data_IF_694074600357
#
_entry.id   IF_694074600357
#
_cell.length_a   1.000
_cell.length_b   1.000
_cell.length_c   1.000
_cell.angle_alpha   90.00
_cell.angle_beta   90.00
_cell.angle_gamma   90.00
#
_symmetry.space_group_name_H-M   'P 1'
#
loop_
_entity.id
_entity.type
_entity.pdbx_description
1 polymer ?
#
# COMPACT_ATOMS: atom_id res chain seq x y z
N UNK A 1 6.77 27.98 -12.52
CA UNK A 1 6.47 27.23 -10.64
C UNK A 1 5.06 27.34 -10.66
N UNK A 2 4.78 25.77 -10.79
CA UNK A 2 3.30 25.30 -10.74
C UNK A 2 3.50 24.91 -9.13
N UNK A 3 2.40 25.65 -8.88
CA UNK A 3 1.81 25.68 -7.27
C UNK A 3 1.46 24.39 -7.29
N UNK A 4 1.67 23.75 -5.98
CA UNK A 4 0.83 22.70 -5.45
C UNK A 4 -0.28 23.08 -5.09
N UNK A 5 -1.15 22.44 -6.08
CA UNK A 5 -2.35 22.66 -5.63
C UNK A 5 -3.22 21.84 -4.10
N UNK A 6 -3.03 22.85 -3.31
CA UNK A 6 -3.54 22.45 -1.89
C UNK A 6 -4.99 22.15 -1.78
N UNK A 7 -5.19 21.15 -2.87
CA UNK A 7 -6.52 20.83 -3.13
C UNK A 7 -6.71 19.15 -3.02
N UNK A 8 -5.58 18.45 -2.56
CA UNK A 8 -5.46 16.82 -1.98
C UNK A 8 -5.65 17.41 -0.43
N UNK A 9 -7.28 17.98 -0.10
CA UNK A 9 -7.79 18.12 1.13
C UNK A 9 -7.85 16.13 1.89
N UNK A 10 -7.68 16.66 3.20
CA UNK A 10 -7.32 16.02 3.85
C UNK A 10 -8.43 14.40 3.52
N UNK A 11 -8.24 13.41 3.01
CA UNK A 11 -9.19 12.53 2.71
C UNK A 11 -8.56 11.66 4.19
N UNK A 12 -9.66 11.67 5.09
CA UNK A 12 -9.68 11.40 6.32
C UNK A 12 -9.76 10.14 5.87
N UNK A 13 -8.29 9.42 6.43
CA UNK A 13 -8.69 7.56 6.46
C UNK A 13 -9.29 7.24 7.42
N UNK A 14 -9.64 6.19 7.02
CA UNK A 14 -10.43 5.21 7.58
C UNK A 14 -9.90 3.71 7.57
N UNK A 15 -10.10 3.48 8.86
CA UNK A 15 -9.52 2.37 9.32
C UNK A 15 -9.95 1.18 8.50
N UNK A 16 -9.28 0.00 7.94
CA UNK A 16 -10.00 -0.85 7.05
C UNK A 16 -10.54 -1.72 7.94
N UNK A 17 -10.62 -2.10 9.39
CA UNK A 17 -11.33 -2.81 10.21
C UNK A 17 -12.84 -2.05 10.04
N UNK A 18 -13.29 -1.02 9.98
CA UNK A 18 -14.56 -0.14 9.56
C UNK A 18 -15.13 0.13 8.17
N UNK A 19 -14.41 -0.66 7.25
CA UNK A 19 -14.67 -0.81 5.94
C UNK A 19 -15.25 -1.60 5.70
N UNK A 20 -16.36 -1.90 5.32
CA UNK A 20 -17.49 -2.98 5.45
C UNK A 20 -16.58 -4.33 4.12
N UNK A 21 -16.14 -3.50 3.04
CA UNK A 21 -15.29 -4.96 2.05
C UNK A 21 -14.24 -5.42 2.28
N UNK A 22 -13.96 -5.13 3.58
CA UNK A 22 -12.80 -5.63 4.15
C UNK A 22 -13.37 -6.71 5.66
N UNK A 23 -14.52 -7.22 5.85
CA UNK A 23 -15.24 -7.79 7.06
C UNK A 23 -14.74 -8.90 7.17
N UNK A 24 -14.57 -9.68 5.49
CA UNK A 24 -13.78 -11.22 5.27
C UNK A 24 -12.52 -11.26 5.72
N UNK A 25 -11.78 -10.36 5.69
CA UNK A 25 -10.24 -10.45 5.87
C UNK A 25 -9.94 -10.45 7.35
N UNK A 26 -9.12 -11.35 7.75
CA UNK A 26 -8.90 -11.45 8.84
C UNK A 26 -7.18 -10.90 9.07
N UNK A 27 -6.72 -9.58 9.37
CA UNK A 27 -5.58 -8.96 9.54
C UNK A 27 -4.67 -9.99 10.33
N UNK A 28 -3.31 -9.93 9.39
CA UNK A 28 -1.81 -10.77 10.11
C UNK A 28 -1.31 -9.93 10.83
N UNK A 29 -0.64 -9.85 12.31
CA UNK A 29 -0.08 -9.15 12.70
C UNK A 29 1.43 -9.20 11.98
N UNK A 30 2.67 -8.50 12.38
CA UNK A 30 3.60 -8.53 11.77
C UNK A 30 4.80 -9.72 13.27
N UNK A 31 5.13 -10.49 12.62
CA UNK A 31 5.88 -11.72 13.97
C UNK A 31 7.15 -11.09 14.23
N UNK A 32 7.36 -10.48 15.15
CA UNK A 32 8.92 -9.63 15.23
C UNK A 32 9.76 -10.79 16.46
N UNK A 33 8.84 -12.25 16.61
CA UNK A 33 9.27 -12.77 17.64
C UNK A 33 9.27 -12.28 19.16
N UNK A 34 9.38 -13.18 20.33
CA UNK A 34 9.49 -12.88 21.67
C UNK A 34 10.11 -12.00 22.35
N UNK A 35 11.06 -11.32 21.31
CA UNK A 35 12.08 -10.73 21.94
C UNK A 35 12.87 -10.06 20.87
N UNK A 36 12.03 -8.92 20.22
CA UNK A 36 12.34 -8.14 18.98
C UNK A 36 13.29 -7.13 19.01
N UNK A 37 14.30 -7.36 17.87
CA UNK A 37 15.55 -6.52 17.47
C UNK A 37 14.93 -5.58 16.85
N UNK A 38 15.33 -4.32 17.12
CA UNK A 38 15.56 -2.78 16.20
C UNK A 38 13.43 -2.65 16.12
N UNK A 39 12.96 -2.61 17.29
CA UNK A 39 11.50 -3.10 17.09
C UNK A 39 10.95 -0.89 16.62
N UNK A 40 9.87 -1.07 15.09
CA UNK A 40 9.77 0.46 15.00
C UNK A 40 7.99 0.80 15.68
N UNK A 41 7.99 1.74 16.16
CA UNK A 41 6.71 2.19 16.64
C UNK A 41 6.13 2.77 15.99
N UNK A 42 5.44 1.99 15.16
CA UNK A 42 4.88 2.28 14.12
C UNK A 42 3.56 3.43 14.38
N UNK A 43 2.68 4.17 13.52
CA UNK A 43 1.28 4.65 13.75
C UNK A 43 0.75 3.15 13.74
N UNK A 44 -0.50 3.54 14.31
CA UNK A 44 -1.97 2.29 13.69
C UNK A 44 -2.08 2.23 12.65
N UNK A 45 -1.94 3.44 11.66
CA UNK A 45 -2.98 3.19 10.28
C UNK A 45 -1.50 2.42 9.34
N UNK A 46 -0.27 2.36 9.93
CA UNK A 46 0.58 1.75 9.51
C UNK A 46 0.48 0.85 9.28
N UNK A 47 0.38 0.04 10.95
CA UNK A 47 0.01 -1.46 11.56
C UNK A 47 -1.13 -1.96 10.61
N UNK A 48 -2.28 -1.14 10.76
CA UNK A 48 -3.70 -2.08 10.35
C UNK A 48 -3.41 -2.14 8.56
N UNK A 49 -2.51 -1.15 8.14
CA UNK A 49 -2.60 -1.35 6.44
C UNK A 49 -1.85 -2.25 5.98
N UNK A 50 -0.32 -2.73 6.83
CA UNK A 50 0.45 -3.24 6.54
C UNK A 50 -0.21 -5.01 6.94
N UNK A 51 -1.05 -5.20 7.98
CA UNK A 51 -1.39 -6.67 8.06
C UNK A 51 -2.62 -6.66 7.51
N UNK A 52 -3.43 -5.87 6.90
CA UNK A 52 -4.59 -6.40 5.20
C UNK A 52 -3.55 -6.66 4.65
N UNK A 53 -2.19 -5.90 4.42
CA UNK A 53 -1.39 -6.13 3.15
C UNK A 53 -0.97 -7.69 3.50
N UNK A 54 -0.31 -8.53 4.56
CA UNK A 54 0.35 -9.44 4.94
C UNK A 54 -0.63 -10.63 4.39
N UNK A 55 -2.11 -10.48 4.80
CA UNK A 55 -3.28 -11.40 4.73
C UNK A 55 -3.61 -11.52 3.31
N UNK A 56 -3.59 -10.66 2.56
CA UNK A 56 -4.12 -11.17 1.13
C UNK A 56 -2.47 -11.42 0.23
N UNK A 57 -1.55 -10.93 0.67
CA UNK A 57 -0.32 -11.52 0.65
C UNK A 57 -0.11 -12.69 0.38
N UNK A 58 -0.45 -13.23 1.44
CA UNK A 58 -0.34 -14.66 2.05
C UNK A 58 -1.59 -15.38 1.25
N UNK A 59 -2.53 -14.92 1.05
CA UNK A 59 -4.03 -15.20 0.64
C UNK A 59 -3.66 -15.05 -0.74
N UNK A 60 -2.60 -14.85 -1.51
CA UNK A 60 -2.71 -14.46 -3.05
C UNK A 60 -3.28 -13.81 -3.96
N UNK A 61 -4.24 -13.25 -3.07
CA UNK A 61 -5.83 -12.30 -3.64
C UNK A 61 -5.23 -11.16 -4.61
N UNK A 62 -5.53 -11.45 -5.95
CA UNK A 62 -5.40 -10.65 -6.98
C UNK A 62 -7.34 -9.55 -7.71
N UNK A 63 -7.21 -8.76 -6.40
CA UNK A 63 -8.23 -8.41 -6.27
C UNK A 63 -8.31 -7.09 -6.72
N UNK A 64 -9.47 -6.22 -7.62
CA UNK A 64 -9.00 -4.46 -7.16
C UNK A 64 -8.95 -3.73 -6.23
N UNK A 65 -9.31 -4.54 -4.77
CA UNK A 65 -9.26 -3.63 -3.32
C UNK A 65 -8.11 -4.41 -3.22
N UNK A 66 -7.40 -5.02 -3.41
CA UNK A 66 -5.57 -5.87 -3.07
C UNK A 66 -4.97 -4.66 -3.88
N UNK A 67 -5.42 -4.11 -4.99
CA UNK A 67 -4.63 -3.04 -5.67
C UNK A 67 -4.83 -1.76 -5.30
N UNK A 68 -5.83 -1.35 -4.73
CA UNK A 68 -6.00 -0.43 -3.80
C UNK A 68 -5.30 -0.09 -2.64
N UNK A 69 -5.08 -1.53 -1.89
CA UNK A 69 -4.52 -1.66 -0.69
C UNK A 69 -3.14 -1.49 -0.97
N UNK A 70 -2.68 -2.00 -2.43
CA UNK A 70 -1.29 -1.84 -2.50
C UNK A 70 -0.74 -0.13 -2.73
N UNK A 71 -1.79 0.39 -3.24
CA UNK A 71 -1.41 1.81 -3.33
C UNK A 71 -1.43 2.47 -1.88
N UNK A 72 -2.40 2.83 -0.56
CA UNK A 72 -2.30 2.56 0.33
C UNK A 72 -0.34 2.61 1.11
N UNK A 73 -0.50 1.67 1.05
CA UNK A 73 1.38 0.75 1.63
C UNK A 73 2.15 1.37 1.19
N UNK A 74 1.55 1.42 -0.35
CA UNK A 74 3.27 2.65 -0.95
C UNK A 74 3.32 3.69 -0.50
N UNK A 75 2.40 4.68 -0.01
CA UNK A 75 2.16 5.97 -0.05
C UNK A 75 2.96 6.14 1.86
N UNK A 76 2.70 4.80 2.86
CA UNK A 76 3.13 4.30 4.05
C UNK A 76 4.67 4.23 3.59
N UNK A 77 5.10 3.41 3.33
CA UNK A 77 6.49 2.95 2.63
C UNK A 77 6.93 2.69 1.00
N UNK A 78 7.05 4.11 0.34
CA UNK A 78 7.76 3.44 -0.67
C UNK A 78 8.64 2.84 -1.14
N UNK A 79 9.72 2.42 -0.12
CA UNK A 79 10.87 1.89 -0.13
C UNK A 79 10.15 -0.50 0.08
N UNK A 80 9.37 0.04 0.31
CA UNK A 80 8.80 -1.66 0.37
C UNK A 80 8.66 -2.25 -1.08
N UNK A 81 9.92 -3.15 -1.50
CA UNK A 81 9.67 -4.08 -2.51
C UNK A 81 8.96 -4.84 -2.80
N UNK A 82 8.21 -5.71 -1.56
CA UNK A 82 7.44 -6.90 -1.56
C UNK A 82 5.92 -6.10 -2.28
N UNK A 83 5.12 -5.15 -1.44
CA UNK A 83 4.42 -4.05 -2.21
C UNK A 83 4.85 -4.23 -3.54
N UNK A 84 5.45 -3.78 -4.06
CA UNK A 84 5.60 -3.07 -5.43
C UNK A 84 5.36 -4.57 -6.11
N UNK A 85 6.12 -5.66 -5.85
CA UNK A 85 6.20 -6.69 -6.66
C UNK A 85 4.83 -7.57 -6.55
N UNK A 86 4.16 -7.12 -5.72
CA UNK A 86 2.54 -7.55 -4.95
C UNK A 86 1.54 -6.90 -6.41
N UNK A 87 1.83 -6.06 -6.45
CA UNK A 87 1.38 -4.45 -7.50
C UNK A 87 1.77 -5.32 -8.75
N UNK A 88 2.38 -5.44 -8.98
CA UNK A 88 2.72 -5.86 -10.61
C UNK A 88 2.45 -7.14 -10.75
N UNK A 89 1.89 -8.15 -10.64
CA UNK A 89 1.30 -9.60 -9.93
C UNK A 89 -0.20 -9.32 -10.25
N UNK A 90 -0.21 -8.08 -9.25
CA UNK A 90 -2.14 -8.25 -9.76
C UNK A 90 -2.88 -6.94 -10.80
N UNK A 91 -1.98 -6.21 -11.19
CA UNK A 91 -1.87 -5.35 -12.29
C UNK A 91 -2.16 -6.43 -13.86
N UNK A 92 -0.82 -7.40 -13.49
CA UNK A 92 -1.14 -8.64 -14.83
C UNK A 92 -2.25 -9.80 -14.35
N UNK A 93 -2.34 -9.75 -13.14
CA UNK A 93 -3.51 -10.86 -13.17
C UNK A 93 -5.04 -10.20 -13.79
N UNK A 94 -4.98 -8.90 -13.32
CA UNK A 94 -6.20 -8.07 -13.41
C UNK A 94 -6.23 -7.49 -14.93
N UNK A 95 -5.62 -7.78 -15.88
CA UNK A 95 -5.38 -7.01 -17.30
C UNK A 95 -5.51 -5.48 -17.31
N UNK A 96 -5.38 -4.62 -16.33
CA UNK A 96 -5.79 -3.53 -15.76
C UNK A 96 -5.33 -2.53 -17.34
N UNK A 97 -5.30 -1.47 -17.94
CA UNK A 97 -4.92 -0.61 -18.52
C UNK A 97 -3.74 0.46 -17.82
N UNK A 98 -2.43 -0.01 -17.82
CA UNK A 98 -1.55 0.43 -17.82
C UNK A 98 -1.09 1.79 -17.68
N UNK A 99 -2.32 2.91 -18.60
CA UNK A 99 -2.09 4.04 -18.37
C UNK A 99 -2.33 4.52 -17.25
N UNK A 100 -3.39 4.26 -16.75
CA UNK A 100 -3.42 4.57 -14.89
C UNK A 100 -2.56 4.29 -13.99
N UNK A 101 -1.57 3.31 -14.55
CA UNK A 101 -0.08 2.98 -13.51
C UNK A 101 0.83 3.76 -13.91
N UNK A 102 0.92 4.36 -14.80
CA UNK A 102 1.85 5.52 -15.40
C UNK A 102 1.52 6.50 -14.31
N UNK A 103 0.11 7.03 -14.54
CA UNK A 103 0.02 8.54 -13.59
C UNK A 103 -0.14 7.60 -12.20
N UNK A 104 -0.21 6.47 -11.37
CA UNK A 104 0.22 6.60 -10.42
C UNK A 104 1.01 6.98 -10.16
N UNK A 105 2.35 6.21 -10.61
CA UNK A 105 3.85 5.97 -10.70
C UNK A 105 4.35 7.25 -10.79
N UNK A 106 4.05 7.88 -11.62
CA UNK A 106 4.35 9.52 -11.97
C UNK A 106 4.38 10.26 -10.65
N UNK A 107 2.74 10.14 -9.61
CA UNK A 107 2.09 10.76 -8.40
C UNK A 107 2.93 10.54 -7.69
N UNK A 108 3.63 9.27 -7.51
CA UNK A 108 4.69 8.84 -6.68
C UNK A 108 6.12 8.97 -6.91
N UNK A 109 6.60 9.14 -7.49
CA UNK A 109 7.95 9.78 -8.05
C UNK A 109 8.37 10.87 -8.23
N UNK A 110 7.09 12.35 -8.27
CA UNK A 110 7.20 13.52 -7.62
C UNK A 110 7.73 13.61 -6.09
N UNK A 111 7.28 12.76 -4.89
CA UNK A 111 7.73 13.01 -4.05
C UNK A 111 8.83 12.38 -3.30
N UNK A 112 9.20 10.87 -3.87
CA UNK A 112 10.10 9.56 -4.40
C UNK A 112 11.12 9.89 -5.26
N UNK A 113 11.58 10.85 -5.70
CA UNK A 113 12.55 10.89 -7.05
C UNK A 113 13.44 9.59 -7.12
N UNK A 114 14.12 9.20 -5.57
CA UNK A 114 15.06 8.60 -5.20
C UNK A 114 14.93 7.17 -4.45
N UNK A 115 13.77 7.10 -4.78
CA UNK A 115 13.72 5.28 -5.08
C UNK A 115 13.37 4.52 -5.98
N UNK A 116 14.63 3.29 -5.46
CA UNK A 116 14.46 1.93 -6.39
C UNK A 116 13.65 1.96 -6.97
N UNK A 117 12.78 1.44 -5.93
CA UNK A 117 11.45 0.30 -6.73
C UNK A 117 10.62 1.15 -7.27
N UNK A 118 10.52 2.23 -8.09
CA UNK A 118 9.63 3.35 -8.94
C UNK A 118 10.25 3.25 -10.16
N UNK A 119 12.00 3.03 -10.32
CA UNK A 119 12.71 2.57 -11.79
C UNK A 119 13.19 1.72 -12.24
#
# INVERSE_FOLDING_TARGET
>A
MASFSSDEEFRQWIPFRQRPEWSDVKPMPQDDGPSPVVPIAYKDSFVETMDYFRALYHGDERSLRALSLTSEAIQLNPGNYTVWHFRRLILEALEVDLQNELDFTEAVARGNSKNYQLW
#
